data_IF_194045166188
#
_entry.id   IF_194045166188
#
_cell.length_a   1.000
_cell.length_b   1.000
_cell.length_c   1.000
_cell.angle_alpha   90.00
_cell.angle_beta   90.00
_cell.angle_gamma   90.00
#
_symmetry.space_group_name_H-M   'P 1'
#
loop_
_entity.id
_entity.type
_entity.pdbx_description
1 polymer ?
#
# COMPACT_ATOMS: atom_id res chain seq x y z
N UNK A 1 3.94 -14.55 -12.00
CA UNK A 1 2.57 -14.93 -11.56
C UNK A 1 2.75 -13.77 -10.30
N UNK A 2 1.98 -12.29 -11.18
CA UNK A 2 1.91 -11.16 -10.14
C UNK A 2 0.69 -11.12 -9.34
N UNK A 3 0.99 -10.69 -8.13
CA UNK A 3 -0.41 -10.28 -7.50
C UNK A 3 -0.98 -9.24 -7.80
N UNK A 4 -2.43 -9.17 -8.28
CA UNK A 4 -3.39 -7.93 -9.05
C UNK A 4 -3.00 -6.40 -7.64
N UNK A 5 -2.85 -5.78 -8.43
CA UNK A 5 -3.04 -4.46 -7.36
C UNK A 5 -4.07 -4.16 -6.84
N UNK A 6 -5.46 -4.79 -7.35
CA UNK A 6 -6.75 -4.48 -6.62
C UNK A 6 -6.73 -5.44 -5.15
N UNK A 7 -5.71 -6.02 -5.49
CA UNK A 7 -5.84 -7.36 -4.52
C UNK A 7 -4.75 -6.65 -3.12
N UNK A 8 -3.61 -5.77 -3.50
CA UNK A 8 -2.97 -5.33 -2.39
C UNK A 8 -3.28 -3.87 -1.62
N UNK A 9 -3.10 -3.80 -1.18
CA UNK A 9 -3.49 -2.75 -0.33
C UNK A 9 -2.15 -2.12 0.89
N UNK A 10 -1.62 -1.39 0.26
CA UNK A 10 -0.67 -0.66 1.24
C UNK A 10 -0.99 0.44 2.30
N UNK A 11 -0.56 0.71 3.61
CA UNK A 11 -0.99 1.03 4.64
C UNK A 11 0.25 1.41 5.88
N UNK A 12 0.07 2.57 5.77
CA UNK A 12 1.10 3.56 6.50
C UNK A 12 0.58 4.55 7.81
N UNK A 13 0.89 4.23 8.94
CA UNK A 13 0.35 4.94 9.75
C UNK A 13 -0.93 4.79 10.45
N UNK A 14 -1.68 3.33 9.68
CA UNK A 14 -3.05 3.47 9.20
C UNK A 14 -3.92 4.36 8.79
N UNK A 15 -3.16 4.93 7.58
CA UNK A 15 -3.71 5.64 6.18
C UNK A 15 -3.03 4.49 5.54
N UNK A 16 -4.57 4.38 4.75
CA UNK A 16 -4.25 3.25 3.39
C UNK A 16 -3.38 4.35 2.07
N UNK A 17 -2.50 4.09 1.47
CA UNK A 17 -1.66 4.61 0.36
C UNK A 17 -2.80 4.59 -0.73
N UNK A 18 -2.78 5.81 -1.55
CA UNK A 18 -3.46 6.11 -2.89
C UNK A 18 -2.84 5.89 -4.07
N UNK A 19 -2.96 5.71 -5.08
CA UNK A 19 -2.23 5.88 -6.75
C UNK A 19 -2.33 7.02 -6.67
N UNK A 20 -1.68 8.09 -7.45
CA UNK A 20 -1.66 9.13 -7.99
C UNK A 20 -1.18 10.32 -7.23
N UNK A 21 -0.95 10.01 -5.68
CA UNK A 21 -0.39 10.65 -4.40
C UNK A 21 1.66 9.83 -4.80
N UNK A 22 2.42 11.34 -4.28
CA UNK A 22 4.17 10.84 -3.97
C UNK A 22 4.46 10.04 -2.60
N UNK A 23 5.03 9.17 -2.57
CA UNK A 23 5.29 8.93 -1.09
C UNK A 23 5.79 9.77 -0.71
N UNK A 24 6.07 11.07 -0.71
CA UNK A 24 6.41 12.39 -0.27
C UNK A 24 5.14 12.96 0.27
N UNK A 25 4.65 12.91 0.18
CA UNK A 25 3.34 13.78 0.61
C UNK A 25 2.31 12.74 1.75
N UNK A 26 3.20 11.62 1.88
CA UNK A 26 2.93 10.56 3.34
C UNK A 26 3.78 10.96 4.41
N UNK A 27 4.93 11.58 4.13
CA UNK A 27 6.25 11.79 4.99
C UNK A 27 6.72 10.41 4.94
N UNK A 28 7.34 9.83 4.09
CA UNK A 28 7.78 8.39 4.23
C UNK A 28 8.68 8.58 3.72
N UNK A 29 9.92 8.02 4.80
CA UNK A 29 11.54 7.97 4.57
C UNK A 29 11.89 6.89 4.44
N UNK A 30 13.45 6.92 3.88
CA UNK A 30 14.07 5.54 3.94
C UNK A 30 14.14 4.76 5.16
N UNK A 31 14.11 3.64 5.37
CA UNK A 31 13.84 2.97 6.37
C UNK A 31 12.83 2.67 6.79
N UNK A 32 11.72 3.53 6.47
CA UNK A 32 10.26 3.28 6.86
C UNK A 32 9.73 1.84 5.96
N UNK A 33 8.38 1.16 7.18
CA UNK A 33 7.94 0.04 6.97
C UNK A 33 6.89 0.42 6.49
N UNK A 34 5.84 -0.25 5.58
CA UNK A 34 4.49 0.00 4.97
C UNK A 34 4.03 -1.47 5.27
N UNK A 35 2.92 -1.53 5.79
CA UNK A 35 1.99 -2.36 6.13
C UNK A 35 1.20 -3.09 4.49
N UNK A 36 1.89 -3.84 4.24
CA UNK A 36 1.44 -4.73 3.15
C UNK A 36 -0.35 -5.91 3.18
N UNK A 37 -1.55 -5.22 3.05
CA UNK A 37 -2.22 -6.39 3.35
C UNK A 37 -2.85 -6.83 2.37
N UNK A 38 -2.92 -7.87 2.05
CA UNK A 38 -3.62 -8.57 0.66
C UNK A 38 -5.08 -8.72 0.98
N UNK A 39 -6.20 -8.43 -0.07
CA UNK A 39 -7.60 -8.44 -0.25
C UNK A 39 -7.49 -10.11 -1.07
N UNK A 40 -8.02 -11.15 -0.04
CA UNK A 40 -8.72 -12.26 -0.97
C UNK A 40 -10.04 -11.93 -1.70
N UNK A 41 -10.25 -11.49 -2.89
CA UNK A 41 -11.31 -11.53 -3.54
C UNK A 41 -11.71 -13.11 -4.01
N UNK A 42 -12.43 -13.78 -3.79
CA UNK A 42 -13.14 -15.02 -4.31
C UNK A 42 -13.69 -14.99 -5.79
N UNK A 43 -12.63 -15.99 -6.67
CA UNK A 43 -12.43 -16.22 -7.94
C UNK A 43 -14.17 -15.91 -8.62
#
# INVERSE_FOLDING_TARGET
MGIPRDQQRLIYRGQQLENGHKISDYNITDGTVIDMIMRMTGC
#
